data_IF_853438980679
#
_entry.id   IF_853438980679
#
_cell.length_a   1.000
_cell.length_b   1.000
_cell.length_c   1.000
_cell.angle_alpha   90.00
_cell.angle_beta   90.00
_cell.angle_gamma   90.00
#
_symmetry.space_group_name_H-M   'P 1'
#
loop_
_entity.id
_entity.type
_entity.pdbx_description
1 polymer ?
#
# COMPACT_ATOMS: atom_id res chain seq x y z
N UNK A 1 -8.48 20.79 -9.50
CA UNK A 1 -6.96 20.18 -9.11
C UNK A 1 -7.54 19.92 -7.70
N UNK A 2 -8.28 18.77 -7.36
CA UNK A 2 -7.96 17.84 -6.06
C UNK A 2 -7.27 16.92 -5.48
N UNK A 3 -6.63 16.76 -4.52
CA UNK A 3 -5.95 16.69 -3.55
C UNK A 3 -6.84 15.70 -2.94
N UNK A 4 -7.39 14.00 -3.04
CA UNK A 4 -7.58 13.49 -2.61
C UNK A 4 -6.65 12.89 -1.50
N UNK A 5 -6.47 13.35 -0.29
CA UNK A 5 -5.80 12.58 0.53
C UNK A 5 -6.57 12.22 1.32
N UNK A 6 -6.39 10.65 1.42
CA UNK A 6 -6.88 9.65 2.50
C UNK A 6 -6.02 10.04 3.79
N UNK A 7 -6.45 10.27 4.96
CA UNK A 7 -6.15 10.08 5.77
C UNK A 7 -5.53 9.67 6.27
N UNK A 8 -3.92 9.72 7.15
CA UNK A 8 -3.55 8.65 8.21
C UNK A 8 -3.04 9.67 9.10
N UNK A 9 -3.34 9.36 10.55
CA UNK A 9 -2.49 9.49 11.74
C UNK A 9 -1.47 8.98 11.76
N UNK A 10 -0.37 9.97 11.05
CA UNK A 10 1.05 9.65 11.06
C UNK A 10 1.63 10.24 12.62
N UNK A 11 1.70 9.52 13.78
CA UNK A 11 2.16 9.73 14.52
C UNK A 11 4.28 9.90 14.05
N UNK A 12 4.90 10.61 14.27
CA UNK A 12 6.22 11.03 13.72
C UNK A 12 6.88 11.32 15.14
N UNK A 13 7.36 10.62 16.10
CA UNK A 13 8.23 11.05 16.98
C UNK A 13 9.70 11.24 16.52
N UNK A 14 10.20 12.83 16.03
CA UNK A 14 11.69 13.15 15.57
C UNK A 14 12.07 13.42 17.29
N UNK A 15 13.34 12.73 17.43
CA UNK A 15 14.08 13.75 18.48
C UNK A 15 15.72 13.84 17.25
N UNK A 16 15.71 14.80 17.69
CA UNK A 16 16.89 15.22 16.77
C UNK A 16 17.42 16.94 16.63
N UNK A 17 18.71 17.25 17.13
CA UNK A 17 19.19 18.74 17.37
C UNK A 17 19.91 18.86 15.76
N UNK A 18 19.63 19.73 15.34
CA UNK A 18 20.08 19.89 13.13
C UNK A 18 21.73 20.51 13.54
N UNK A 19 22.13 20.36 13.09
CA UNK A 19 24.22 21.36 12.72
C UNK A 19 23.84 21.12 11.26
N UNK A 20 24.11 22.54 10.77
CA UNK A 20 24.39 23.03 8.99
C UNK A 20 25.68 22.42 8.33
N UNK A 21 25.20 22.16 7.23
CA UNK A 21 26.08 21.43 6.08
C UNK A 21 26.08 21.38 5.09
N UNK A 22 26.92 22.18 3.72
CA UNK A 22 26.67 22.15 2.49
C UNK A 22 26.86 21.28 1.60
N UNK A 23 26.19 21.51 0.40
CA UNK A 23 25.66 20.35 -0.52
C UNK A 23 26.86 19.52 -1.35
N UNK A 24 26.73 18.59 -1.42
CA UNK A 24 27.32 17.48 -2.54
C UNK A 24 26.31 16.27 -2.48
N UNK A 25 25.53 16.23 -3.74
CA UNK A 25 25.07 14.24 -3.55
C UNK A 25 25.32 13.66 -5.31
N UNK A 26 25.79 12.87 -4.95
CA UNK A 26 25.53 11.27 -5.81
C UNK A 26 24.79 10.85 -5.88
N UNK A 27 24.43 9.75 -6.82
CA UNK A 27 23.38 9.49 -7.90
C UNK A 27 21.94 8.65 -6.83
N UNK A 28 21.21 8.78 -7.00
CA UNK A 28 19.95 8.19 -6.21
C UNK A 28 20.36 6.97 -6.15
N UNK A 29 20.06 6.43 -4.85
CA UNK A 29 20.26 4.58 -4.47
C UNK A 29 22.06 4.42 -3.86
N UNK A 30 22.71 5.32 -3.82
CA UNK A 30 24.25 5.57 -3.52
C UNK A 30 24.34 5.84 -2.35
N UNK A 31 23.12 6.34 -1.61
CA UNK A 31 23.48 6.79 0.10
C UNK A 31 23.09 6.00 0.74
N UNK A 32 22.37 4.77 0.22
CA UNK A 32 21.97 3.69 1.22
C UNK A 32 22.14 2.49 0.55
N UNK A 33 23.02 1.74 1.91
CA UNK A 33 23.83 0.10 1.02
C UNK A 33 23.06 -0.53 0.40
N UNK A 34 22.76 -0.44 -0.54
CA UNK A 34 21.85 -1.38 -1.13
C UNK A 34 22.07 -2.75 -0.90
N UNK A 35 23.11 -3.34 0.13
CA UNK A 35 23.41 -4.51 0.48
C UNK A 35 22.10 -4.82 1.93
N UNK A 36 21.28 -3.72 2.32
CA UNK A 36 21.00 -3.48 3.76
C UNK A 36 19.81 -3.99 2.98
N UNK A 37 18.74 -4.51 1.94
CA UNK A 37 17.38 -4.06 1.77
C UNK A 37 17.18 -5.14 0.68
N UNK A 38 17.85 -6.12 0.31
CA UNK A 38 17.26 -6.87 -0.46
C UNK A 38 16.94 -8.43 0.79
N UNK A 39 15.57 -8.68 0.54
CA UNK A 39 14.94 -9.43 1.65
C UNK A 39 16.02 -10.18 1.92
N UNK A 40 17.11 -11.31 1.62
CA UNK A 40 17.90 -12.16 1.78
C UNK A 40 19.18 -11.53 2.81
N UNK A 41 19.57 -10.45 2.85
CA UNK A 41 20.18 -9.59 3.55
C UNK A 41 19.61 -8.88 5.16
N UNK A 42 18.18 -9.13 4.96
CA UNK A 42 17.77 -8.02 5.92
C UNK A 42 17.73 -8.88 7.29
N UNK A 43 17.28 -10.64 7.00
CA UNK A 43 16.84 -11.84 8.18
C UNK A 43 17.23 -13.19 7.97
N UNK A 44 18.48 -13.37 6.75
CA UNK A 44 19.31 -14.85 6.02
C UNK A 44 17.69 -15.63 5.38
N UNK A 45 16.94 -14.78 5.00
CA UNK A 45 15.74 -15.77 3.86
C UNK A 45 14.79 -15.70 4.20
N UNK A 46 13.87 -16.26 3.61
CA UNK A 46 12.00 -15.95 4.04
C UNK A 46 11.79 -17.06 5.53
N UNK A 47 10.55 -16.18 5.65
CA UNK A 47 10.26 -17.44 7.05
C UNK A 47 9.63 -18.77 6.62
N UNK A 48 9.90 -19.41 7.82
CA UNK A 48 8.64 -20.72 7.41
C UNK A 48 7.26 -20.57 7.33
N UNK A 49 6.79 -19.74 8.31
CA UNK A 49 5.41 -18.92 8.16
C UNK A 49 5.85 -17.69 8.21
N UNK A 50 4.20 -17.09 7.62
CA UNK A 50 4.32 -16.36 7.60
C UNK A 50 3.98 -14.79 8.83
N UNK A 51 3.69 -15.80 10.09
CA UNK A 51 3.97 -15.01 11.57
C UNK A 51 5.15 -15.51 12.24
N UNK A 52 6.11 -15.66 11.09
CA UNK A 52 7.36 -16.29 12.29
C UNK A 52 8.46 -15.12 12.76
N UNK A 53 8.29 -13.58 11.94
CA UNK A 53 9.25 -12.80 12.31
C UNK A 53 8.59 -11.75 12.76
N UNK A 54 7.67 -11.82 13.71
CA UNK A 54 6.10 -11.35 14.02
C UNK A 54 7.05 -10.31 15.25
N UNK A 55 7.38 -8.89 15.08
CA UNK A 55 8.23 -8.20 16.14
C UNK A 55 8.91 -8.44 15.88
N UNK A 56 9.90 -8.27 15.27
CA UNK A 56 11.34 -8.32 14.45
C UNK A 56 11.98 -7.02 14.68
N UNK A 57 13.29 -6.87 14.91
CA UNK A 57 13.93 -5.21 14.99
C UNK A 57 14.36 -5.73 13.52
N UNK A 58 14.46 -5.01 12.96
CA UNK A 58 15.56 -4.99 11.62
C UNK A 58 16.85 -4.26 11.56
N UNK A 59 17.80 -5.10 10.85
CA UNK A 59 18.89 -4.68 10.82
C UNK A 59 18.67 -2.88 10.55
N UNK A 60 19.67 -1.97 10.97
CA UNK A 60 19.52 -0.39 10.69
C UNK A 60 20.22 -0.08 9.57
N UNK A 61 18.86 0.73 9.30
CA UNK A 61 19.45 1.37 7.47
C UNK A 61 19.74 2.77 7.74
N UNK A 62 20.89 2.69 7.29
CA UNK A 62 22.06 4.08 6.89
C UNK A 62 21.93 4.93 6.31
N UNK A 63 21.51 5.85 5.96
CA UNK A 63 21.27 7.24 5.52
C UNK A 63 23.08 7.66 5.33
N UNK A 64 23.46 8.39 4.02
CA UNK A 64 25.15 8.79 4.18
C UNK A 64 24.46 10.42 3.91
N UNK A 65 25.45 11.16 4.38
CA UNK A 65 25.30 12.65 3.89
C UNK A 65 24.49 13.39 4.84
N UNK A 66 25.40 14.87 4.98
CA UNK A 66 24.89 15.73 5.55
C UNK A 66 23.65 16.92 4.78
N UNK A 67 23.02 16.50 3.54
CA UNK A 67 22.16 17.01 3.28
C UNK A 67 20.91 16.87 3.81
N UNK A 68 19.20 17.61 2.98
CA UNK A 68 18.44 17.69 3.48
C UNK A 68 17.59 15.90 3.27
N UNK A 69 17.14 15.04 4.00
CA UNK A 69 16.66 13.91 4.02
C UNK A 69 15.39 13.82 3.95
N UNK A 70 14.81 12.89 2.86
CA UNK A 70 12.92 13.22 2.48
C UNK A 70 12.80 11.92 2.75
N UNK A 71 11.80 11.42 3.32
CA UNK A 71 10.74 10.69 3.83
C UNK A 71 9.46 11.07 3.33
N UNK A 72 8.71 9.70 2.20
CA UNK A 72 7.16 10.33 1.78
C UNK A 72 6.33 8.81 2.21
N UNK A 73 5.18 9.35 2.94
CA UNK A 73 4.43 8.50 3.21
C UNK A 73 2.95 8.13 2.32
N UNK A 74 2.75 7.39 1.86
CA UNK A 74 1.42 6.63 1.19
C UNK A 74 0.61 5.68 2.06
N UNK A 75 -0.36 5.56 1.85
CA UNK A 75 -0.69 4.22 2.07
C UNK A 75 -2.63 4.34 1.24
N UNK A 76 -3.82 3.80 1.27
CA UNK A 76 -5.18 3.82 0.40
C UNK A 76 -4.37 3.83 -1.20
N UNK A 77 -3.73 3.04 -1.30
CA UNK A 77 -3.30 3.00 -2.77
C UNK A 77 -3.42 2.17 -4.18
N UNK A 78 -3.72 1.36 -3.59
CA UNK A 78 -3.69 0.34 -4.91
C UNK A 78 -5.15 -0.14 -5.54
N UNK A 79 -5.17 -0.20 -6.53
CA UNK A 79 -6.36 -1.37 -6.93
C UNK A 79 -6.34 -2.72 -7.47
N UNK A 80 -7.47 -3.14 -7.88
CA UNK A 80 -7.28 -4.30 -8.68
C UNK A 80 -6.90 -4.17 -10.04
N UNK A 81 -6.37 -5.26 -10.91
CA UNK A 81 -6.20 -5.44 -11.97
C UNK A 81 -7.20 -6.46 -12.85
N UNK A 82 -7.83 -6.22 -13.49
CA UNK A 82 -9.15 -7.15 -13.84
C UNK A 82 -8.94 -8.32 -15.21
N UNK A 83 -7.50 -8.40 -15.67
CA UNK A 83 -7.14 -9.07 -16.20
C UNK A 83 -6.62 -10.58 -15.83
N UNK A 84 -6.72 -10.41 -14.28
CA UNK A 84 -5.88 -11.81 -13.58
C UNK A 84 -7.33 -13.07 -14.57
N UNK A 85 -8.33 -12.72 -13.89
CA UNK A 85 -9.06 -14.36 -14.57
C UNK A 85 -9.98 -14.08 -15.42
N UNK A 86 -10.68 -14.71 -16.10
CA UNK A 86 -11.95 -14.82 -16.95
C UNK A 86 -13.05 -15.31 -16.11
N UNK A 87 -14.65 -14.46 -16.26
CA UNK A 87 -15.69 -15.23 -15.66
C UNK A 87 -15.83 -14.35 -14.14
N UNK A 88 -16.59 -15.06 -13.33
CA UNK A 88 -16.75 -13.96 -12.00
C UNK A 88 -16.40 -14.90 -11.21
N UNK A 89 -15.83 -16.08 -11.23
CA UNK A 89 -15.55 -16.99 -10.56
C UNK A 89 -13.90 -17.09 -10.78
N UNK A 90 -13.02 -17.24 -9.41
CA UNK A 90 -11.52 -17.45 -9.50
C UNK A 90 -11.66 -19.19 -10.05
N UNK A 91 -10.79 -19.57 -10.17
CA UNK A 91 -10.57 -20.92 -10.59
C UNK A 91 -10.71 -22.04 -9.73
N UNK A 92 -10.56 -21.72 -8.20
CA UNK A 92 -11.03 -22.06 -7.15
C UNK A 92 -12.96 -22.04 -6.59
N UNK A 93 -13.63 -21.37 -7.41
CA UNK A 93 -15.02 -21.11 -7.45
C UNK A 93 -14.78 -19.67 -6.32
N UNK A 94 -13.95 -19.54 -5.61
CA UNK A 94 -14.41 -18.13 -5.54
C UNK A 94 -14.81 -16.90 -6.04
N UNK A 95 -15.87 -16.15 -6.10
CA UNK A 95 -16.19 -14.30 -6.40
C UNK A 95 -14.63 -14.14 -6.34
N UNK A 96 -14.72 -13.18 -8.06
CA UNK A 96 -13.65 -12.43 -8.23
C UNK A 96 -13.44 -11.36 -7.39
N UNK A 97 -12.29 -11.13 -6.63
CA UNK A 97 -12.19 -9.14 -6.27
C UNK A 97 -12.75 -8.20 -6.79
N UNK A 98 -13.72 -8.44 -7.80
CA UNK A 98 -13.92 -7.36 -8.94
C UNK A 98 -15.65 -6.70 -8.56
N UNK A 99 -15.37 -5.86 -7.56
CA UNK A 99 -16.72 -5.12 -7.15
C UNK A 99 -17.76 -4.71 -7.78
N UNK A 100 -17.10 -4.13 -9.45
CA UNK A 100 -18.29 -3.71 -9.96
C UNK A 100 -17.50 -3.85 -11.36
N UNK A 101 -18.64 -3.90 -12.66
CA UNK A 101 -18.05 -3.91 -14.18
C UNK A 101 -16.81 -2.86 -14.40
N UNK A 102 -16.22 -1.80 -13.98
CA UNK A 102 -15.31 -1.68 -14.03
C UNK A 102 -14.14 -2.17 -13.55
N UNK A 103 -14.29 -3.16 -12.44
CA UNK A 103 -13.19 -3.74 -12.26
C UNK A 103 -12.57 -4.62 -12.89
N UNK A 104 -13.23 -4.96 -14.01
CA UNK A 104 -12.73 -6.07 -14.43
C UNK A 104 -12.21 -5.44 -16.25
N UNK A 105 -11.81 -4.13 -16.27
CA UNK A 105 -10.29 -3.85 -17.20
C UNK A 105 -9.38 -3.75 -16.98
N UNK A 106 -8.74 -3.92 -18.16
CA UNK A 106 -6.87 -3.99 -17.33
C UNK A 106 -6.49 -2.29 -16.84
N UNK A 107 -5.92 -2.67 -15.99
CA UNK A 107 -5.22 -1.86 -15.13
C UNK A 107 -5.57 -1.42 -14.17
N UNK A 108 -5.07 -1.17 -12.64
CA UNK A 108 -5.49 -0.17 -11.43
C UNK A 108 -6.69 0.23 -11.49
N UNK A 109 -7.66 -0.64 -10.68
CA UNK A 109 -9.06 0.07 -10.80
C UNK A 109 -9.56 -0.08 -8.95
N UNK A 110 -9.66 1.11 -8.66
CA UNK A 110 -10.31 1.32 -7.16
C UNK A 110 -11.15 2.69 -7.03
N UNK A 111 -12.36 2.22 -6.10
CA UNK A 111 -13.20 3.40 -6.56
C UNK A 111 -13.22 4.16 -4.87
N UNK A 112 -13.24 5.36 -4.85
CA UNK A 112 -13.76 5.81 -3.25
C UNK A 112 -14.93 5.35 -2.64
N UNK A 113 -15.06 5.47 -1.02
CA UNK A 113 -15.68 5.13 -0.39
C UNK A 113 -16.93 5.96 -0.47
N UNK A 114 -16.78 7.26 -0.21
CA UNK A 114 -17.41 8.22 -0.25
C UNK A 114 -17.09 10.04 -1.00
N UNK A 115 -18.20 10.83 -1.11
CA UNK A 115 -17.42 12.02 -1.73
C UNK A 115 -17.69 13.07 -0.28
N UNK A 116 -16.68 14.03 0.20
CA UNK A 116 -16.87 15.07 0.82
C UNK A 116 -16.27 16.01 0.29
N UNK A 117 -16.89 17.14 0.79
CA UNK A 117 -16.40 18.32 1.28
C UNK A 117 -14.72 18.79 1.40
N UNK A 118 -14.23 19.80 0.40
CA UNK A 118 -12.75 20.20 0.45
C UNK A 118 -12.29 20.17 2.30
N UNK A 119 -13.24 20.54 2.83
CA UNK A 119 -12.90 20.50 4.29
C UNK A 119 -12.87 19.10 5.59
N UNK A 120 -13.12 17.94 4.46
CA UNK A 120 -13.94 16.91 5.15
C UNK A 120 -14.75 16.90 6.49
N UNK A 121 -15.70 17.82 6.63
CA UNK A 121 -16.72 18.24 7.41
C UNK A 121 -17.92 17.96 7.14
N UNK A 122 -18.66 17.52 5.87
CA UNK A 122 -19.68 17.43 5.44
C UNK A 122 -19.93 15.79 4.40
N UNK A 123 -20.21 14.95 4.64
CA UNK A 123 -20.44 13.78 3.45
C UNK A 123 -21.20 14.48 2.28
N UNK A 124 -20.56 14.63 1.11
CA UNK A 124 -21.74 15.37 -0.02
C UNK A 124 -22.26 14.20 -0.27
N UNK A 125 -22.05 12.51 -0.80
CA UNK A 125 -22.70 11.84 -1.06
C UNK A 125 -21.76 9.87 -0.33
N UNK A 126 -22.41 9.19 -0.12
CA UNK A 126 -22.54 8.49 0.53
C UNK A 126 -21.77 6.98 -0.66
N UNK A 127 -21.51 5.96 -0.15
CA UNK A 127 -21.08 5.48 -1.15
C UNK A 127 -22.23 4.67 -2.31
N UNK A 128 -23.50 4.31 -1.81
CA UNK A 128 -24.14 3.80 -3.05
C UNK A 128 -24.81 5.08 -3.89
N UNK A 129 -24.61 6.32 -3.28
CA UNK A 129 -24.88 7.10 -4.17
C UNK A 129 -24.12 8.07 -5.19
N UNK A 130 -22.24 7.59 -4.69
CA UNK A 130 -21.20 7.93 -5.13
C UNK A 130 -21.14 6.49 -6.37
N UNK A 131 -21.47 5.26 -6.55
CA UNK A 131 -21.27 4.00 -7.03
C UNK A 131 -22.74 4.55 -8.16
N UNK A 132 -23.59 4.51 -7.89
CA UNK A 132 -24.69 4.98 -8.72
C UNK A 132 -24.22 6.36 -9.84
N UNK A 133 -23.78 7.24 -9.50
CA UNK A 133 -23.28 8.40 -9.87
C UNK A 133 -22.28 7.87 -11.22
N UNK A 134 -21.35 6.82 -10.60
CA UNK A 134 -19.73 6.03 -11.19
C UNK A 134 -20.76 5.15 -12.81
N UNK A 135 -21.67 4.42 -12.04
CA UNK A 135 -22.39 3.87 -13.03
C UNK A 135 -22.66 4.34 -14.18
N UNK A 136 -23.63 5.39 -13.58
CA UNK A 136 -24.31 6.18 -14.52
C UNK A 136 -23.72 7.51 -15.17
N UNK A 137 -21.78 7.37 -15.22
CA UNK A 137 -21.37 8.77 -16.05
C UNK A 137 -21.71 10.10 -15.37
N UNK A 138 -21.94 10.20 -14.41
CA UNK A 138 -22.89 11.34 -13.79
C UNK A 138 -24.49 11.80 -14.55
N UNK A 139 -24.72 10.83 -15.55
CA UNK A 139 -26.18 11.11 -15.33
C UNK A 139 -26.61 10.66 -14.79
N UNK A 140 -28.35 11.34 -15.03
CA UNK A 140 -29.46 10.86 -14.00
C UNK A 140 -29.40 9.00 -13.63
N UNK A 141 -29.40 8.31 -12.65
CA UNK A 141 -29.86 9.22 -11.14
C UNK A 141 -29.01 10.04 -10.34
N UNK A 142 -27.81 9.77 -10.89
CA UNK A 142 -26.79 10.49 -10.15
C UNK A 142 -27.32 11.50 -9.49
N UNK A 143 -26.84 11.84 -8.15
CA UNK A 143 -27.16 12.54 -6.74
C UNK A 143 -26.23 14.14 -7.09
N UNK A 144 -26.77 15.14 -7.24
CA UNK A 144 -26.08 16.59 -7.91
C UNK A 144 -25.03 16.74 -6.75
N UNK A 145 -25.13 16.42 -5.89
CA UNK A 145 -23.89 16.44 -4.83
C UNK A 145 -22.82 15.45 -5.01
N UNK A 146 -22.78 14.50 -5.38
CA UNK A 146 -21.71 13.29 -5.76
C UNK A 146 -20.37 14.41 -6.82
N UNK A 147 -20.15 15.06 -7.25
CA UNK A 147 -19.70 15.72 -8.40
C UNK A 147 -18.88 14.81 -9.03
N UNK A 148 -19.43 13.77 -9.53
CA UNK A 148 -18.49 12.76 -10.23
C UNK A 148 -17.34 13.15 -11.25
N UNK A 149 -16.69 12.74 -11.37
CA UNK A 149 -15.37 13.49 -11.92
C UNK A 149 -14.83 11.71 -13.07
N UNK A 150 -15.02 12.10 -14.16
CA UNK A 150 -14.46 10.44 -14.83
C UNK A 150 -13.02 10.39 -14.77
N UNK A 151 -12.38 11.27 -14.57
CA UNK A 151 -10.85 11.13 -15.01
C UNK A 151 -10.44 10.56 -13.17
N UNK A 152 -10.79 11.53 -12.45
CA UNK A 152 -10.58 11.19 -10.55
C UNK A 152 -11.05 9.95 -10.01
N UNK A 153 -12.35 9.69 -10.60
CA UNK A 153 -13.17 8.51 -10.30
C UNK A 153 -13.02 6.96 -10.59
N UNK A 154 -12.03 7.49 -12.11
CA UNK A 154 -11.83 5.93 -12.54
C UNK A 154 -10.10 5.91 -12.47
N UNK A 155 -9.42 7.10 -12.51
CA UNK A 155 -8.05 6.69 -12.51
C UNK A 155 -7.31 7.04 -11.15
N UNK A 156 -7.83 7.11 -9.83
CA UNK A 156 -7.77 7.58 -8.72
C UNK A 156 -6.25 7.16 -8.60
N UNK A 157 -5.72 5.91 -8.23
CA UNK A 157 -4.24 5.42 -7.99
C UNK A 157 -2.95 5.84 -9.07
N UNK A 158 -3.20 5.82 -10.49
CA UNK A 158 -2.65 6.34 -11.19
C UNK A 158 -2.38 7.85 -11.03
N UNK A 159 -3.18 8.52 -10.67
CA UNK A 159 -3.12 10.54 -10.17
C UNK A 159 -2.36 10.38 -9.22
N UNK A 160 -2.84 9.32 -8.30
CA UNK A 160 -1.72 9.60 -6.76
C UNK A 160 -0.19 9.13 -6.94
N UNK A 161 -0.35 7.92 -8.54
CA UNK A 161 1.34 7.55 -8.51
C UNK A 161 1.80 8.69 -9.08
N UNK A 162 1.23 9.52 -10.54
CA UNK A 162 1.64 10.63 -10.90
C UNK A 162 2.11 11.76 -10.02
N UNK A 163 1.69 12.00 -9.01
CA UNK A 163 1.72 13.10 -7.89
C UNK A 163 3.09 12.48 -7.13
N UNK A 164 3.42 11.42 -7.06
CA UNK A 164 4.25 10.89 -6.05
C UNK A 164 5.36 10.93 -7.25
N UNK A 165 5.40 10.49 -7.91
CA UNK A 165 6.53 10.35 -9.24
C UNK A 165 7.02 11.68 -9.43
N UNK A 166 6.41 13.32 -9.65
CA UNK A 166 6.70 14.30 -9.93
C UNK A 166 7.33 15.07 -8.65
N UNK A 167 7.12 14.64 -6.93
CA UNK A 167 7.37 14.54 -5.91
C UNK A 167 8.82 13.90 -5.87
N UNK A 168 8.81 12.92 -6.38
CA UNK A 168 9.81 11.73 -6.18
C UNK A 168 11.02 12.61 -6.81
N UNK A 169 10.80 12.46 -7.77
CA UNK A 169 12.09 12.90 -9.32
C UNK A 169 12.78 14.62 -8.84
N UNK A 170 12.06 14.68 -7.83
CA UNK A 170 12.72 15.93 -7.20
C UNK A 170 13.11 16.00 -5.65
N UNK A 171 12.33 14.89 -5.00
CA UNK A 171 13.17 15.24 -3.68
C UNK A 171 14.20 14.19 -3.51
N UNK A 172 13.44 12.74 -4.02
CA UNK A 172 15.09 11.69 -3.93
C UNK A 172 14.90 11.29 -2.88
N UNK A 173 13.74 10.64 -2.29
CA UNK A 173 12.93 10.49 -1.35
C UNK A 173 14.37 9.30 -0.55
N UNK A 174 14.34 9.20 0.54
CA UNK A 174 15.35 7.95 1.11
C UNK A 174 14.67 6.94 1.34
N UNK A 175 13.78 6.88 1.38
CA UNK A 175 12.86 5.82 1.54
C UNK A 175 10.98 6.02 1.69
N UNK A 176 10.10 5.13 1.00
CA UNK A 176 8.88 5.40 1.65
C UNK A 176 8.29 4.49 2.63
N UNK A 177 7.58 5.06 3.61
CA UNK A 177 6.65 4.48 4.51
C UNK A 177 5.62 3.94 3.79
N UNK A 178 5.07 2.92 3.81
CA UNK A 178 3.56 2.17 3.25
C UNK A 178 3.17 2.14 4.34
N UNK A 179 1.54 2.76 4.40
CA UNK A 179 1.00 2.46 5.83
C UNK A 179 -0.08 1.97 5.96
N UNK A 180 -0.02 0.84 4.85
CA UNK A 180 -1.13 -0.24 4.77
C UNK A 180 -2.11 0.43 3.32
N UNK A 181 -3.11 -0.60 3.44
CA UNK A 181 -4.15 -0.60 2.18
C UNK A 181 -3.85 -1.06 0.93
N UNK A 182 -2.23 -1.54 0.47
CA UNK A 182 -1.61 -2.01 -0.08
C UNK A 182 -2.54 -2.32 -1.42
N UNK A 183 -3.09 -3.33 -1.68
CA UNK A 183 -4.03 -3.51 -2.28
C UNK A 183 -6.24 -3.60 -2.09
N UNK A 184 -6.33 -2.91 -2.84
CA UNK A 184 -7.72 -3.24 -2.41
C UNK A 184 -8.93 -3.90 -3.50
N UNK A 185 -9.61 -3.91 -3.19
CA UNK A 185 -10.46 -4.01 -1.66
C UNK A 185 -10.30 -4.96 -0.65
N UNK A 186 -9.55 -6.73 -1.51
CA UNK A 186 -9.29 -7.93 -0.07
C UNK A 186 -8.18 -8.35 -0.66
N UNK A 187 -7.06 -7.31 -0.93
CA UNK A 187 -5.80 -7.89 -1.16
C UNK A 187 -5.29 -8.62 -2.44
N UNK A 188 -4.86 -9.59 -2.10
CA UNK A 188 -4.05 -10.41 -2.82
C UNK A 188 -4.86 -11.86 -3.53
N UNK A 189 -5.46 -12.08 -4.78
CA UNK A 189 -6.86 -12.21 -5.22
C UNK A 189 -6.44 -13.92 -5.18
N UNK A 190 -5.79 -14.59 -4.02
CA UNK A 190 -5.32 -16.16 -4.15
C UNK A 190 -5.87 -16.71 -2.66
N UNK A 191 -6.30 -17.59 -2.23
CA UNK A 191 -5.69 -18.56 -0.83
C UNK A 191 -4.62 -17.68 -0.48
N UNK A 192 -4.24 -17.81 0.86
CA UNK A 192 -3.27 -18.60 1.70
C UNK A 192 -2.73 -19.70 1.76
N UNK A 193 -0.83 -19.74 2.18
CA UNK A 193 -0.46 -20.93 1.88
C UNK A 193 0.48 -21.27 0.86
N UNK A 194 0.71 -20.32 0.16
CA UNK A 194 1.76 -20.36 -0.76
C UNK A 194 2.94 -20.88 -0.01
N UNK A 195 4.36 -21.42 0.03
CA UNK A 195 5.57 -21.15 0.70
C UNK A 195 5.85 -19.95 1.00
N UNK A 196 6.72 -19.70 1.97
CA UNK A 196 7.14 -18.07 2.01
C UNK A 196 8.09 -18.04 1.31
N UNK A 197 8.81 -18.51 0.29
CA UNK A 197 10.16 -18.56 -0.22
C UNK A 197 9.62 -18.48 -1.60
N UNK A 198 8.22 -18.65 -2.24
CA UNK A 198 7.78 -18.73 -3.25
C UNK A 198 6.46 -17.49 -3.57
N UNK A 199 6.34 -16.99 -4.73
CA UNK A 199 5.38 -16.17 -5.13
C UNK A 199 4.43 -16.31 -6.25
N UNK A 200 3.43 -17.11 -6.09
CA UNK A 200 2.48 -17.56 -6.83
C UNK A 200 1.88 -16.42 -7.87
N UNK A 201 1.73 -17.09 -9.12
CA UNK A 201 1.35 -16.21 -10.37
C UNK A 201 0.32 -15.36 -9.91
N UNK A 202 -0.82 -15.25 -9.38
CA UNK A 202 -1.16 -14.12 -8.71
C UNK A 202 -0.67 -12.89 -8.38
N UNK A 203 -0.69 -13.31 -7.31
CA UNK A 203 0.63 -12.51 -6.14
C UNK A 203 1.52 -11.74 -7.54
N UNK A 204 2.33 -12.41 -8.34
CA UNK A 204 3.87 -11.26 -9.09
C UNK A 204 2.56 -10.93 -9.93
N UNK A 205 1.22 -11.15 -10.72
CA UNK A 205 0.47 -10.23 -11.51
C UNK A 205 0.26 -8.75 -10.86
N UNK A 206 -0.71 -9.11 -9.83
CA UNK A 206 -0.92 -8.19 -9.14
C UNK A 206 0.03 -6.91 -8.34
N UNK A 207 1.36 -7.70 -8.39
CA UNK A 207 2.44 -6.87 -7.88
C UNK A 207 3.05 -6.15 -9.03
N UNK A 208 3.12 -6.99 -10.61
CA UNK A 208 3.43 -6.07 -11.53
C UNK A 208 2.70 -5.02 -11.93
N UNK A 209 1.09 -5.58 -12.01
CA UNK A 209 0.28 -4.34 -12.70
C UNK A 209 0.11 -3.15 -11.54
N UNK A 210 0.11 -3.58 -10.48
CA UNK A 210 -0.69 -2.70 -9.54
C UNK A 210 0.76 -1.50 -8.67
N UNK A 211 1.47 -2.33 -8.20
CA UNK A 211 3.20 -1.71 -7.82
C UNK A 211 3.95 -1.62 -8.38
N UNK A 212 5.17 -2.73 -9.34
CA UNK A 212 6.14 -2.26 -10.23
C UNK A 212 6.13 -1.27 -10.99
N UNK A 213 4.76 -1.71 -11.87
CA UNK A 213 4.51 -0.70 -13.50
C UNK A 213 3.88 0.32 -12.59
N UNK A 214 3.14 0.69 -11.61
CA UNK A 214 2.50 2.21 -11.56
C UNK A 214 3.52 3.09 -10.58
N UNK A 215 4.57 2.42 -9.58
CA UNK A 215 5.79 3.30 -8.92
C UNK A 215 7.00 2.64 -9.08
N UNK A 216 7.12 3.57 -10.43
CA UNK A 216 8.08 2.94 -11.30
C UNK A 216 8.76 4.59 -11.68
N UNK A 217 9.81 4.99 -11.73
CA UNK A 217 10.49 6.09 -12.15
C UNK A 217 11.96 7.02 -11.41
N UNK A 218 11.86 7.80 -11.92
CA UNK A 218 12.80 8.75 -11.55
C UNK A 218 12.88 9.13 -10.04
N UNK A 219 13.83 9.02 -9.39
CA UNK A 219 13.24 9.29 -7.99
C UNK A 219 12.40 7.93 -6.99
N UNK A 220 12.31 7.13 -7.42
CA UNK A 220 11.27 6.15 -7.26
C UNK A 220 11.83 4.47 -7.18
N UNK A 221 12.48 4.44 -8.76
CA UNK A 221 13.33 2.65 -8.67
C UNK A 221 14.53 2.80 -7.53
N UNK A 222 14.16 1.80 -7.15
CA UNK A 222 15.35 1.25 -6.26
C UNK A 222 15.12 1.96 -4.29
N UNK A 223 14.10 3.19 -4.74
CA UNK A 223 13.98 3.47 -3.18
C UNK A 223 12.79 2.58 -2.48
N UNK A 224 13.41 2.21 -1.16
CA UNK A 224 12.90 1.12 -0.37
C UNK A 224 11.13 1.59 0.14
N UNK A 225 10.17 0.66 -0.06
CA UNK A 225 8.89 0.57 0.66
C UNK A 225 8.76 -0.09 1.73
N UNK A 226 9.08 0.67 2.79
CA UNK A 226 8.75 -0.04 4.62
C UNK A 226 7.18 0.00 4.12
N UNK A 227 6.74 -1.29 4.54
CA UNK A 227 5.43 -1.68 4.41
C UNK A 227 4.47 -2.44 5.68
N UNK A 228 3.11 -2.02 5.85
CA UNK A 228 2.52 -2.93 6.97
C UNK A 228 0.87 -3.00 5.91
N UNK A 229 0.69 -4.02 6.45
CA UNK A 229 -0.82 -4.81 5.88
C UNK A 229 -2.39 -3.35 6.83
N UNK A 230 -2.76 -3.02 5.74
CA UNK A 230 -4.05 -2.55 6.04
C UNK A 230 -4.91 -3.56 6.27
N UNK A 231 -6.42 -2.83 6.51
CA UNK A 231 -7.80 -3.70 6.47
C UNK A 231 -8.29 -4.49 5.41
N UNK A 232 -7.95 -3.67 4.50
CA UNK A 232 -8.02 -4.31 2.92
C UNK A 232 -7.14 -5.48 2.46
N UNK A 233 -5.82 -5.34 3.40
CA UNK A 233 -4.97 -6.54 2.85
C UNK A 233 -4.74 -7.48 3.57
N UNK A 234 -5.56 -7.67 4.54
CA UNK A 234 -6.08 -8.76 5.72
C UNK A 234 -7.32 -9.36 5.23
N UNK A 235 -7.27 -9.13 3.43
CA UNK A 235 -8.37 -9.78 2.44
C UNK A 235 -9.95 -9.17 2.78
N UNK A 236 -10.11 -7.84 3.41
CA UNK A 236 -11.24 -7.08 3.32
C UNK A 236 -12.39 -7.65 4.30
N UNK A 237 -13.05 -8.77 2.98
CA UNK A 237 -14.08 -9.59 4.37
C UNK A 237 -13.63 -11.27 3.92
N UNK A 238 -12.17 -11.63 3.38
CA UNK A 238 -12.03 -12.64 3.81
C UNK A 238 -10.71 -12.88 4.62
N UNK A 239 -10.23 -13.41 5.36
CA UNK A 239 -9.21 -13.59 6.31
C UNK A 239 -8.00 -14.35 5.27
N UNK A 240 -8.82 -15.73 4.88
CA UNK A 240 -7.48 -16.40 4.10
C UNK A 240 -7.12 -15.92 2.33
N UNK A 241 -7.67 -14.25 2.66
CA UNK A 241 -7.26 -13.95 1.29
C UNK A 241 -5.58 -13.61 1.19
N UNK A 242 -4.89 -13.68 -0.03
CA UNK A 242 -3.19 -13.79 0.09
C UNK A 242 -2.22 -12.98 1.10
N UNK A 243 -2.44 -12.58 2.04
CA UNK A 243 -2.11 -11.46 2.84
C UNK A 243 -0.67 -12.00 3.05
N UNK A 244 -0.30 -13.49 3.29
CA UNK A 244 1.11 -13.97 3.26
C UNK A 244 2.15 -13.74 2.20
N UNK A 245 1.51 -13.56 1.16
CA UNK A 245 1.94 -13.30 -0.50
C UNK A 245 2.47 -11.84 -0.11
N UNK A 246 1.68 -10.60 0.46
CA UNK A 246 2.49 -9.69 0.61
C UNK A 246 3.51 -9.68 1.24
N UNK A 247 3.78 -10.31 2.58
CA UNK A 247 5.04 -10.75 3.53
C UNK A 247 5.99 -11.36 2.63
N UNK A 248 5.82 -12.53 1.74
CA UNK A 248 7.05 -13.58 1.06
C UNK A 248 7.60 -12.31 -0.23
N UNK A 249 6.70 -11.54 -0.66
CA UNK A 249 7.16 -10.52 -1.37
C UNK A 249 8.57 -9.49 -1.11
N UNK A 250 8.57 -9.98 0.01
CA UNK A 250 9.95 -8.73 0.44
C UNK A 250 11.32 -9.28 0.37
N UNK A 251 11.01 -11.05 -0.08
CA UNK A 251 12.46 -12.01 -0.57
C UNK A 251 12.41 -11.75 -1.98
N UNK A 252 10.97 -11.33 -2.89
CA UNK A 252 11.20 -11.30 -4.00
C UNK A 252 11.54 -10.04 -4.73
N UNK A 253 10.95 -8.98 -3.89
CA UNK A 253 11.63 -7.46 -4.49
C UNK A 253 12.75 -7.07 -4.38
N UNK A 254 12.99 -6.20 -4.73
CA UNK A 254 14.37 -5.74 -3.90
C UNK A 254 14.24 -3.64 -3.51
N UNK A 255 13.18 -4.05 -3.50
CA UNK A 255 12.27 -2.72 -2.96
C UNK A 255 11.23 -2.62 -2.18
N UNK A 256 10.80 -3.92 -1.90
CA UNK A 256 9.39 -3.95 -1.02
C UNK A 256 9.92 -4.91 0.37
N UNK A 257 9.52 -3.97 1.68
CA UNK A 257 9.84 -4.45 3.23
C UNK A 257 8.41 -4.71 3.52
N UNK A 258 8.64 -6.13 3.94
CA UNK A 258 7.43 -6.60 4.82
C UNK A 258 7.33 -7.58 5.50
N UNK A 259 8.17 -8.03 6.23
CA UNK A 259 8.79 -9.13 6.55
C UNK A 259 7.39 -9.87 7.78
N UNK A 260 6.56 -8.96 8.49
CA UNK A 260 5.81 -9.54 9.00
C UNK A 260 4.92 -8.32 9.25
N UNK A 261 3.27 -8.84 9.59
CA UNK A 261 2.56 -7.74 10.35
C UNK A 261 2.63 -7.06 11.13
N UNK A 262 3.59 -7.11 11.86
CA UNK A 262 4.27 -6.02 12.89
C UNK A 262 5.88 -6.06 13.00
N UNK A 263 6.59 -5.30 12.70
CA UNK A 263 8.04 -4.99 12.97
C UNK A 263 8.45 -3.92 13.39
N UNK A 264 9.79 -3.33 13.53
CA UNK A 264 10.50 -1.75 14.03
C UNK A 264 11.72 -1.86 13.18
N UNK A 265 11.95 -0.53 12.46
CA UNK A 265 13.04 -0.59 11.45
C UNK A 265 13.48 1.21 12.05
N UNK A 266 14.79 0.82 12.44
CA UNK A 266 15.98 1.62 12.85
C UNK A 266 16.76 2.77 11.32
N UNK A 267 16.11 3.73 10.98
CA UNK A 267 17.25 4.63 10.37
C UNK A 267 18.09 5.47 11.08
N UNK A 268 19.58 5.13 10.49
CA UNK A 268 20.62 6.04 11.52
C UNK A 268 21.35 7.26 10.17
N UNK A 269 20.88 8.37 10.39
CA UNK A 269 21.52 10.02 9.73
C UNK A 269 22.86 9.85 10.20
N UNK A 270 23.69 8.86 10.05
CA UNK A 270 25.04 9.46 10.70
C UNK A 270 25.79 10.31 10.48
N UNK A 271 25.65 11.26 9.37
CA UNK A 271 26.62 12.09 9.07
C UNK A 271 25.72 13.43 9.87
N UNK A 272 24.23 13.53 10.18
CA UNK A 272 23.43 14.52 10.53
C UNK A 272 23.33 14.17 11.87
N UNK A 273 23.91 13.07 12.64
CA UNK A 273 23.70 12.48 14.10
C UNK A 273 22.78 12.69 14.86
N UNK A 274 21.75 11.64 13.79
CA UNK A 274 20.41 11.72 14.33
C UNK A 274 19.86 10.08 13.90
N UNK A 275 19.13 9.56 14.47
CA UNK A 275 18.58 8.41 14.18
C UNK A 275 16.84 8.41 14.10
N UNK A 276 16.17 7.85 13.67
CA UNK A 276 14.48 7.55 13.57
C UNK A 276 14.25 6.13 13.79
N UNK A 277 13.24 5.98 15.07
CA UNK A 277 12.69 4.51 14.92
C UNK A 277 11.27 4.62 14.57
N UNK A 278 11.07 3.56 13.06
CA UNK A 278 9.88 3.00 12.75
C UNK A 278 9.35 2.04 13.37
N UNK A 279 8.31 2.21 13.87
CA UNK A 279 7.17 0.82 14.34
C UNK A 279 6.20 0.76 13.67
N UNK A 280 6.04 -0.39 12.54
CA UNK A 280 5.22 -1.00 11.78
C UNK A 280 4.04 -1.53 12.77
N UNK A 281 3.16 -1.70 12.86
CA UNK A 281 2.33 -2.21 13.73
C UNK A 281 0.74 -2.39 13.21
N UNK A 282 0.31 -3.26 13.14
CA UNK A 282 -1.05 -4.38 12.90
C UNK A 282 -1.92 -3.82 13.50
N UNK A 283 -2.96 -2.81 13.01
CA UNK A 283 -3.96 -2.56 13.63
C UNK A 283 -5.45 -2.56 13.73
N UNK A 284 -5.32 -4.05 12.76
CA UNK A 284 -6.78 -4.80 12.10
C UNK A 284 -7.44 -5.06 13.45
N UNK A 285 -7.40 -5.32 14.11
CA UNK A 285 -8.25 -5.50 15.65
C UNK A 285 -9.28 -4.80 15.18
N UNK A 286 -9.25 -3.72 15.36
CA UNK A 286 -10.48 -2.63 14.95
C UNK A 286 -11.81 -3.21 13.99
N UNK A 287 -11.24 -3.54 13.05
CA UNK A 287 -11.84 -4.06 12.02
C UNK A 287 -11.97 -5.44 11.85
N UNK A 288 -11.50 -6.44 12.81
CA UNK A 288 -12.16 -7.62 13.49
C UNK A 288 -13.33 -8.11 14.71
N UNK A 289 -14.53 -8.47 14.10
CA UNK A 289 -15.94 -7.92 14.74
C UNK A 289 -16.38 -9.14 14.89
N UNK A 290 -17.68 -9.53 16.13
CA UNK A 290 -18.76 -10.88 16.26
C UNK A 290 -18.91 -11.36 15.10
N UNK A 291 -18.92 -12.40 14.70
CA UNK A 291 -18.72 -13.30 13.17
C UNK A 291 -20.25 -12.75 12.41
N UNK A 292 -20.98 -12.16 12.97
CA UNK A 292 -22.70 -11.60 12.87
C UNK A 292 -23.01 -10.17 12.75
N UNK A 293 -21.45 -9.43 12.83
CA UNK A 293 -21.69 -8.13 13.19
C UNK A 293 -20.64 -7.79 11.25
N UNK A 294 -21.44 -6.67 10.39
CA UNK A 294 -21.30 -5.98 9.39
C UNK A 294 -20.07 -6.80 8.61
N UNK A 295 -20.89 -7.86 8.08
CA UNK A 295 -20.29 -9.01 7.11
C UNK A 295 -19.85 -8.39 5.72
N UNK A 296 -19.82 -6.96 5.56
CA UNK A 296 -19.43 -6.37 4.11
C UNK A 296 -18.21 -5.87 4.88
N UNK A 297 -17.81 -5.43 6.03
CA UNK A 297 -16.39 -4.93 6.15
C UNK A 297 -15.65 -6.04 7.36
N UNK A 298 -16.36 -6.75 7.83
CA UNK A 298 -15.79 -7.34 9.23
C UNK A 298 -14.64 -8.53 8.51
N UNK A 299 -13.50 -8.41 8.62
CA UNK A 299 -12.75 -9.66 8.52
C UNK A 299 -12.91 -11.27 9.00
N UNK A 300 -13.65 -10.99 9.90
CA UNK A 300 -13.72 -12.34 11.00
C UNK A 300 -15.24 -12.77 10.55
N UNK A 301 -16.11 -12.48 9.68
CA UNK A 301 -17.58 -12.50 9.03
C UNK A 301 -17.55 -13.99 8.72
N UNK A 302 -18.81 -14.75 9.51
CA UNK A 302 -18.91 -15.85 9.09
C UNK A 302 -19.52 -16.31 7.30
N UNK A 303 -19.97 -15.27 6.97
CA UNK A 303 -20.67 -14.92 5.80
C UNK A 303 -19.68 -15.28 4.45
N UNK A 304 -18.20 -15.17 5.09
CA UNK A 304 -17.29 -15.19 4.44
C UNK A 304 -16.36 -16.20 4.36
N UNK A 305 -15.80 -16.41 5.59
CA UNK A 305 -14.80 -17.49 6.60
C UNK A 305 -15.63 -18.51 7.10
#
# INVERSE_FOLDING_TARGET
MARSAFGLHLGLLLHGVAGQGTSGRGVAGDNISLTAMAGAALLGGPPKRALDYSGVDLPAINVAGVGPSHVVAIGDWGGLDGTLWEGEETPNGRPRLIVDKWGAVPGPSVFPRSRWNKQHTVELCSHDELVECFENKGQPPCAEGCGYDDVADSHAQLLVASALKAHAAKTKPDYILNVGDNFYWGGIERECGTPMGEISPEARHQFDQVFEGVYSGPGLDGVPWLSVLGNHDWGGRQFNAGWDQQIAYTWASKRWVMPAPYFSQRVNYKDQGFSVDYLFLDSNAMDAKEPDEDADTNICSAEFN
#
